data_IF_306045276833
#
_entry.id   IF_306045276833
#
_cell.length_a   1.000
_cell.length_b   1.000
_cell.length_c   1.000
_cell.angle_alpha   90.00
_cell.angle_beta   90.00
_cell.angle_gamma   90.00
#
_symmetry.space_group_name_H-M   'P 1'
#
loop_
_entity.id
_entity.type
_entity.pdbx_description
1 polymer ?
#
# COMPACT_ATOMS: atom_id res chain seq x y z
N UNK A 1 -2.45 10.48 5.24
CA UNK A 1 -2.75 9.67 4.58
C UNK A 1 -2.12 9.85 3.29
N UNK A 2 -1.08 9.06 3.19
CA UNK A 2 -0.02 9.08 2.20
C UNK A 2 -0.60 8.31 0.54
N UNK A 3 -0.78 9.39 0.05
CA UNK A 3 -1.68 9.76 -1.41
C UNK A 3 -0.59 8.38 -2.24
N UNK A 4 -1.17 7.10 -2.54
CA UNK A 4 -0.49 6.09 -3.07
C UNK A 4 -0.81 6.08 -4.85
N UNK A 5 0.35 6.30 -5.49
CA UNK A 5 0.64 6.30 -6.62
C UNK A 5 -0.70 5.09 -7.14
N UNK A 6 -1.68 4.93 -8.11
CA UNK A 6 -2.46 3.73 -8.59
C UNK A 6 -2.58 3.73 -10.01
N UNK A 7 -1.46 3.00 -11.13
CA UNK A 7 -1.25 3.05 -12.25
C UNK A 7 -3.03 2.75 -13.25
N UNK A 8 -2.86 3.28 -14.49
CA UNK A 8 -4.55 3.00 -15.00
C UNK A 8 -4.94 1.46 -14.87
N UNK A 9 -3.55 0.93 -14.90
CA UNK A 9 -4.19 -1.06 -15.80
C UNK A 9 -4.62 -0.98 -14.01
N UNK A 10 -3.90 -0.97 -13.03
CA UNK A 10 -4.41 -1.14 -12.22
C UNK A 10 -5.84 -0.54 -11.80
N UNK A 11 -5.91 0.37 -11.62
CA UNK A 11 -6.99 1.27 -11.70
C UNK A 11 -8.32 0.54 -12.51
N UNK A 12 -7.83 0.03 -13.84
CA UNK A 12 -9.27 -0.36 -14.66
C UNK A 12 -9.52 -1.71 -14.21
N UNK A 13 -8.36 -2.47 -13.53
CA UNK A 13 -8.51 -4.11 -12.97
C UNK A 13 -9.28 -3.94 -11.54
N UNK A 14 -8.98 -3.13 -10.89
CA UNK A 14 -10.00 -2.31 -9.78
C UNK A 14 -11.48 -2.43 -10.03
N UNK A 15 -11.93 -1.28 -11.12
CA UNK A 15 -13.16 -0.86 -11.74
C UNK A 15 -13.99 -2.21 -12.26
N UNK A 16 -13.18 -3.02 -13.10
CA UNK A 16 -14.00 -4.23 -13.19
C UNK A 16 -14.48 -5.42 -12.39
N UNK A 17 -13.50 -5.36 -10.84
CA UNK A 17 -13.66 -6.04 -9.52
C UNK A 17 -15.11 -5.02 -9.37
N UNK A 18 -15.21 -3.84 -9.40
CA UNK A 18 -16.01 -3.05 -8.37
C UNK A 18 -17.97 -3.55 -9.22
N UNK A 19 -17.50 -3.79 -10.65
CA UNK A 19 -18.51 -3.59 -11.03
C UNK A 19 -19.12 -5.56 -11.30
N UNK A 20 -18.59 -6.12 -11.38
CA UNK A 20 -19.27 -7.93 -11.02
C UNK A 20 -19.68 -7.78 -9.71
N UNK A 21 -18.81 -7.05 -8.47
CA UNK A 21 -19.45 -7.15 -7.25
C UNK A 21 -20.81 -6.19 -7.53
N UNK A 22 -21.10 -5.15 -7.83
CA UNK A 22 -22.04 -4.37 -7.57
C UNK A 22 -23.25 -5.47 -8.78
N UNK A 23 -22.79 -5.72 -9.60
CA UNK A 23 -24.05 -6.48 -10.84
C UNK A 23 -24.45 -7.67 -9.36
N UNK A 24 -23.27 -8.27 -8.70
CA UNK A 24 -24.25 -9.30 -7.87
C UNK A 24 -24.60 -9.05 -6.72
N UNK A 25 -24.27 -8.05 -6.36
CA UNK A 25 -25.32 -7.30 -5.05
C UNK A 25 -26.61 -6.92 -5.38
N UNK A 26 -26.70 -6.30 -6.53
CA UNK A 26 -27.70 -5.90 -7.01
C UNK A 26 -28.70 -6.66 -7.53
N UNK A 27 -28.31 -8.36 -8.25
CA UNK A 27 -28.73 -9.34 -8.34
C UNK A 27 -29.57 -10.26 -7.19
N UNK A 28 -28.71 -10.09 -6.23
CA UNK A 28 -29.26 -10.84 -4.76
C UNK A 28 -30.29 -9.92 -3.98
N UNK A 29 -30.33 -8.48 -4.09
CA UNK A 29 -31.17 -7.62 -3.52
C UNK A 29 -32.89 -7.58 -4.50
N UNK A 30 -32.58 -7.37 -5.90
CA UNK A 30 -33.72 -7.42 -6.47
C UNK A 30 -34.83 -9.17 -6.17
N UNK A 31 -34.02 -10.48 -6.58
CA UNK A 31 -34.33 -11.53 -6.06
C UNK A 31 -34.89 -11.64 -4.32
N UNK A 32 -34.23 -11.09 -3.31
CA UNK A 32 -34.75 -10.77 -1.96
C UNK A 32 -36.29 -9.78 -1.89
N UNK A 33 -35.69 -9.06 -2.32
CA UNK A 33 -36.97 -7.61 -2.48
C UNK A 33 -38.02 -8.33 -2.77
N UNK A 34 -38.08 -9.46 -4.16
CA UNK A 34 -39.14 -10.26 -4.54
C UNK A 34 -39.89 -11.06 -3.92
N UNK A 35 -38.84 -11.89 -3.03
CA UNK A 35 -39.69 -12.84 -2.24
C UNK A 35 -40.21 -12.24 -1.17
N UNK A 36 -39.28 -11.07 -0.87
CA UNK A 36 -40.55 -10.54 0.65
C UNK A 36 -41.73 -10.16 0.56
N UNK A 37 -42.54 -9.44 -1.25
CA UNK A 37 -43.58 -9.31 -1.58
C UNK A 37 -44.63 -9.98 -2.02
N UNK A 38 -43.61 -10.98 -2.25
CA UNK A 38 -44.86 -12.86 -2.66
C UNK A 38 -45.50 -13.04 -1.03
N UNK A 39 -44.19 -12.88 -0.21
CA UNK A 39 -44.55 -13.55 1.13
C UNK A 39 -46.01 -12.39 1.94
N UNK A 40 -45.60 -11.26 1.47
CA UNK A 40 -46.52 -10.49 1.90
C UNK A 40 -47.89 -10.66 0.79
N UNK A 41 -47.64 -10.52 -0.30
CA UNK A 41 -49.51 -11.28 -0.98
C UNK A 41 -49.64 -12.17 -0.31
N UNK A 42 -48.75 -13.39 -0.73
CA UNK A 42 -49.19 -14.81 0.42
C UNK A 42 -49.95 -14.58 1.64
N UNK A 43 -49.47 -13.45 2.65
CA UNK A 43 -50.07 -13.95 3.78
C UNK A 43 -51.34 -12.70 3.60
N UNK A 44 -51.43 -11.89 2.33
CA UNK A 44 -53.07 -11.30 2.32
C UNK A 44 -53.89 -12.18 1.66
N UNK A 45 -53.39 -12.73 1.15
CA UNK A 45 -54.05 -13.65 0.54
C UNK A 45 -55.01 -15.33 0.84
N UNK A 46 -53.45 -15.50 1.82
CA UNK A 46 -54.78 -16.53 3.21
C UNK A 46 -55.30 -16.07 3.79
N UNK A 47 -55.52 -14.93 4.04
CA UNK A 47 -56.55 -14.13 4.76
C UNK A 47 -57.77 -13.79 4.08
N UNK A 48 -57.80 -13.67 2.87
CA UNK A 48 -58.92 -13.73 1.85
C UNK A 48 -59.94 -14.84 1.79
N UNK A 49 -58.29 -16.22 1.63
CA UNK A 49 -59.35 -17.24 1.72
C UNK A 49 -59.99 -17.98 2.95
N UNK A 50 -59.52 -17.79 4.06
CA UNK A 50 -60.08 -18.01 5.76
C UNK A 50 -61.54 -17.37 5.52
N UNK A 51 -61.33 -16.34 5.10
CA UNK A 51 -62.91 -15.33 5.16
C UNK A 51 -63.90 -15.71 4.04
N UNK A 52 -63.08 -16.22 2.79
CA UNK A 52 -63.88 -17.23 1.78
C UNK A 52 -64.73 -18.44 2.33
N UNK A 53 -63.80 -19.19 2.74
CA UNK A 53 -63.99 -20.28 3.38
C UNK A 53 -65.07 -20.56 4.20
N UNK A 54 -65.14 -19.23 5.42
CA UNK A 54 -66.05 -19.22 6.28
C UNK A 54 -67.47 -18.33 5.96
N UNK A 55 -67.07 -18.18 4.80
CA UNK A 55 -68.63 -18.25 3.61
C UNK A 55 -69.48 -19.01 3.13
N UNK A 56 -68.61 -20.01 2.89
CA UNK A 56 -68.66 -20.85 2.22
C UNK A 56 -69.32 -21.76 3.25
N UNK A 57 -68.83 -22.17 4.51
CA UNK A 57 -69.56 -22.99 5.39
C UNK A 57 -70.49 -22.47 6.12
N UNK A 58 -70.85 -21.26 5.80
CA UNK A 58 -71.90 -20.96 6.33
C UNK A 58 -73.29 -20.78 5.57
N UNK A 59 -72.68 -21.26 3.59
CA UNK A 59 -73.76 -20.61 3.19
C UNK A 59 -73.17 -21.38 1.90
N UNK A 60 -73.21 -22.89 1.48
CA UNK A 60 -72.42 -23.86 0.72
C UNK A 60 -73.22 -23.55 -1.18
N UNK A 61 -73.07 -22.47 -1.41
CA UNK A 61 -73.99 -22.02 -2.95
C UNK A 61 -72.69 -22.55 -3.93
N UNK A 62 -72.57 -22.14 -4.76
CA UNK A 62 -71.75 -22.53 -6.35
C UNK A 62 -70.83 -21.59 -6.42
N UNK A 63 -71.61 -20.26 -5.90
CA UNK A 63 -71.03 -18.94 -6.33
C UNK A 63 -69.78 -18.97 -5.12
N UNK A 64 -70.41 -19.28 -4.06
CA UNK A 64 -68.90 -18.90 -2.78
C UNK A 64 -67.77 -19.88 -2.96
N UNK A 65 -68.33 -21.34 -3.54
CA UNK A 65 -67.24 -22.15 -3.89
C UNK A 65 -66.41 -21.83 -5.24
N UNK A 66 -67.03 -21.30 -5.84
CA UNK A 66 -66.37 -21.13 -7.05
C UNK A 66 -65.53 -19.56 -6.81
N UNK A 67 -65.85 -18.71 -5.78
CA UNK A 67 -64.74 -17.95 -5.25
C UNK A 67 -63.40 -18.51 -4.55
N UNK A 68 -63.92 -19.12 -3.32
CA UNK A 68 -62.83 -20.29 -2.16
C UNK A 68 -61.90 -20.62 -3.82
N UNK A 69 -62.57 -21.79 -4.45
CA UNK A 69 -61.31 -21.97 -5.56
C UNK A 69 -60.69 -21.52 -6.18
N UNK A 70 -61.39 -19.95 -6.63
CA UNK A 70 -60.20 -18.82 -7.65
C UNK A 70 -59.30 -18.81 -6.22
N UNK A 71 -59.61 -18.37 -5.25
CA UNK A 71 -58.42 -17.89 -4.06
C UNK A 71 -57.40 -18.96 -3.93
N UNK A 72 -57.82 -20.13 -3.52
CA UNK A 72 -57.06 -21.36 -3.73
C UNK A 72 -56.43 -21.38 -4.51
N UNK A 73 -56.75 -21.01 -6.31
CA UNK A 73 -55.94 -21.20 -6.71
C UNK A 73 -54.55 -20.25 -7.04
N UNK A 74 -55.10 -18.78 -6.51
CA UNK A 74 -53.92 -17.96 -6.59
C UNK A 74 -53.21 -18.36 -5.52
N UNK A 75 -53.55 -18.45 -4.12
CA UNK A 75 -52.97 -19.20 -3.38
C UNK A 75 -51.29 -20.01 -3.56
N UNK A 76 -52.00 -20.87 -4.46
CA UNK A 76 -51.03 -22.02 -4.80
C UNK A 76 -49.92 -21.38 -6.18
N UNK A 77 -50.27 -20.12 -6.62
CA UNK A 77 -49.66 -19.54 -7.87
C UNK A 77 -48.24 -18.69 -7.24
N UNK A 78 -48.70 -17.89 -5.87
CA UNK A 78 -48.15 -17.31 -4.99
C UNK A 78 -47.24 -18.15 -4.49
N UNK A 79 -47.17 -18.92 -3.62
CA UNK A 79 -46.75 -19.98 -3.16
C UNK A 79 -45.32 -20.63 -4.04
N UNK A 80 -45.60 -20.92 -5.27
CA UNK A 80 -44.75 -21.71 -6.32
C UNK A 80 -44.33 -20.23 -7.23
N UNK A 81 -44.53 -18.78 -6.92
CA UNK A 81 -43.59 -18.06 -7.54
C UNK A 81 -42.47 -17.61 -6.00
N UNK A 82 -43.48 -17.80 -4.97
CA UNK A 82 -42.36 -17.52 -3.57
C UNK A 82 -41.30 -18.22 -3.72
N UNK A 83 -41.55 -19.35 -3.87
CA UNK A 83 -40.34 -20.88 -3.92
C UNK A 83 -39.37 -20.48 -4.89
N UNK A 84 -39.84 -19.91 -6.07
CA UNK A 84 -39.11 -19.53 -7.30
C UNK A 84 -38.40 -18.20 -6.90
N UNK A 85 -38.70 -17.50 -6.34
CA UNK A 85 -38.10 -15.95 -5.93
C UNK A 85 -36.91 -16.47 -5.08
N UNK A 86 -37.58 -17.53 -3.59
CA UNK A 86 -36.26 -17.58 -2.70
C UNK A 86 -35.22 -18.44 -3.78
N UNK A 87 -35.43 -19.77 -4.21
CA UNK A 87 -34.50 -20.60 -5.07
C UNK A 87 -33.71 -19.78 -6.03
N UNK A 88 -34.15 -18.81 -6.56
CA UNK A 88 -33.65 -17.41 -7.40
C UNK A 88 -32.60 -16.87 -6.20
N UNK A 89 -32.91 -16.34 -5.37
CA UNK A 89 -32.18 -15.69 -4.36
C UNK A 89 -30.75 -16.26 -3.88
N UNK A 90 -31.16 -17.61 -2.87
CA UNK A 90 -30.08 -18.41 -2.59
C UNK A 90 -29.44 -18.93 -3.92
N UNK A 91 -29.31 -19.09 -4.99
CA UNK A 91 -28.99 -18.98 -6.39
C UNK A 91 -27.77 -18.33 -6.19
N UNK A 92 -28.61 -16.97 -6.71
CA UNK A 92 -27.71 -15.37 -6.47
C UNK A 92 -26.96 -15.28 -5.66
N UNK A 93 -27.04 -16.11 -4.11
CA UNK A 93 -25.88 -15.61 -3.38
C UNK A 93 -24.88 -16.85 -3.36
N UNK A 94 -25.00 -17.66 -4.06
CA UNK A 94 -24.34 -18.96 -4.00
C UNK A 94 -23.63 -19.13 -5.66
N UNK A 95 -23.95 -18.11 -6.67
CA UNK A 95 -23.36 -17.95 -7.83
C UNK A 95 -22.12 -17.60 -7.59
N UNK A 96 -21.39 -18.14 -8.09
CA UNK A 96 -19.78 -18.40 -7.80
C UNK A 96 -19.01 -17.22 -7.57
N UNK A 97 -19.13 -16.82 -6.22
CA UNK A 97 -18.24 -15.68 -6.00
C UNK A 97 -16.45 -16.01 -6.54
N UNK A 98 -16.35 -16.82 -7.47
CA UNK A 98 -15.50 -17.59 -8.46
C UNK A 98 -15.26 -16.05 -9.47
N UNK A 99 -16.11 -15.86 -9.95
CA UNK A 99 -15.70 -14.29 -10.94
C UNK A 99 -14.81 -13.63 -10.27
N UNK A 100 -15.84 -12.81 -9.52
CA UNK A 100 -15.31 -11.89 -8.13
C UNK A 100 -14.03 -12.22 -7.25
N UNK A 101 -13.71 -13.37 -7.02
CA UNK A 101 -12.30 -13.97 -6.50
C UNK A 101 -11.20 -14.15 -7.86
N UNK A 102 -11.57 -13.97 -8.80
CA UNK A 102 -11.11 -14.14 -9.87
C UNK A 102 -10.57 -12.63 -10.24
N UNK A 103 -11.37 -12.17 -10.62
CA UNK A 103 -11.49 -10.72 -10.49
C UNK A 103 -10.41 -9.63 -9.87
N UNK A 104 -10.76 -10.33 -8.23
CA UNK A 104 -9.77 -9.75 -7.05
C UNK A 104 -8.75 -10.03 -7.87
N UNK A 105 -8.43 -11.46 -7.53
CA UNK A 105 -7.11 -12.42 -7.82
C UNK A 105 -6.21 -11.07 -8.94
N UNK A 106 -6.83 -11.15 -10.18
CA UNK A 106 -6.12 -10.60 -11.32
C UNK A 106 -6.43 -9.17 -11.01
N UNK A 107 -6.72 -7.96 -10.36
CA UNK A 107 -6.34 -6.70 -9.64
C UNK A 107 -5.19 -7.28 -9.10
N UNK A 108 -5.29 -7.69 -7.94
CA UNK A 108 -3.62 -7.79 -6.54
C UNK A 108 -2.61 -8.57 -8.10
N UNK A 109 -2.58 -9.10 -8.81
CA UNK A 109 -1.74 -9.57 -9.77
C UNK A 109 -1.00 -8.60 -10.83
N UNK A 110 -2.08 -7.77 -11.22
CA UNK A 110 -1.57 -6.69 -11.80
C UNK A 110 -1.44 -5.34 -11.36
N UNK A 111 -1.35 -5.64 -10.07
CA UNK A 111 -0.95 -4.26 -8.61
C UNK A 111 0.53 -4.63 -8.44
N UNK A 112 0.56 -6.26 -8.53
CA UNK A 112 2.16 -6.45 -8.16
C UNK A 112 3.16 -6.52 -9.07
N UNK A 113 2.23 -6.63 -10.54
CA UNK A 113 3.07 -6.42 -12.02
C UNK A 113 3.56 -4.80 -11.88
N UNK A 114 2.74 -3.92 -11.91
CA UNK A 114 3.33 -2.93 -11.86
C UNK A 114 4.18 -2.45 -10.68
N UNK A 115 4.20 -2.72 -9.80
CA UNK A 115 5.01 -2.24 -8.58
C UNK A 115 6.82 -3.11 -8.96
N UNK A 116 6.46 -4.22 -9.44
CA UNK A 116 7.72 -5.11 -9.85
C UNK A 116 8.44 -3.90 -11.07
N UNK A 117 7.59 -3.76 -12.30
CA UNK A 117 8.21 -2.99 -13.06
C UNK A 117 8.35 -2.00 -13.02
N UNK A 118 8.03 -1.13 -11.76
CA UNK A 118 8.34 0.09 -11.28
C UNK A 118 9.66 0.31 -10.65
N UNK A 119 9.87 -0.97 -9.70
CA UNK A 119 10.97 -1.16 -8.72
C UNK A 119 11.69 -1.55 -9.32
N UNK A 120 12.24 -2.40 -11.08
CA UNK A 120 12.66 -2.54 -11.73
C UNK A 120 13.11 -1.58 -12.50
N UNK A 121 12.14 -0.65 -12.70
CA UNK A 121 12.73 0.37 -13.70
C UNK A 121 13.84 1.21 -13.27
N UNK A 122 13.23 1.79 -11.97
CA UNK A 122 14.00 2.78 -10.69
C UNK A 122 15.35 2.34 -9.82
N UNK A 123 15.16 1.41 -9.74
CA UNK A 123 16.16 0.59 -8.49
C UNK A 123 17.47 0.65 -8.24
N UNK A 124 17.96 0.47 -10.10
CA UNK A 124 19.34 0.86 -10.40
C UNK A 124 20.12 2.63 -10.09
N UNK A 125 19.15 3.37 -10.94
CA UNK A 125 18.54 5.28 -10.67
C UNK A 125 18.87 5.37 -9.13
N UNK A 126 18.52 5.06 -8.40
CA UNK A 126 17.85 5.18 -6.71
C UNK A 126 19.51 4.55 -6.05
N UNK A 127 20.04 3.06 -6.70
CA UNK A 127 21.00 2.74 -5.73
C UNK A 127 22.23 3.45 -6.18
N UNK A 128 22.87 3.78 -7.51
CA UNK A 128 23.24 4.85 -8.36
C UNK A 128 23.28 6.09 -7.55
N UNK A 129 22.29 6.84 -7.35
CA UNK A 129 22.52 7.97 -6.33
C UNK A 129 22.92 7.42 -5.17
N UNK A 130 22.74 6.60 -5.01
CA UNK A 130 23.58 6.08 -3.28
C UNK A 130 24.67 5.58 -3.13
N UNK A 131 25.16 5.53 -4.17
CA UNK A 131 26.73 5.26 -4.15
C UNK A 131 27.21 6.35 -4.91
N UNK A 132 26.55 7.43 -5.93
CA UNK A 132 27.37 8.65 -5.70
C UNK A 132 27.01 9.76 -4.53
N UNK A 133 26.12 9.62 -3.38
CA UNK A 133 26.23 10.45 -2.32
C UNK A 133 27.49 9.86 -1.37
N UNK A 134 27.49 8.32 -1.64
CA UNK A 134 28.89 8.02 -0.39
C UNK A 134 29.82 8.58 -1.34
N UNK A 135 29.90 8.03 -2.51
CA UNK A 135 31.63 8.81 -2.96
C UNK A 135 32.22 10.24 -2.45
N UNK A 136 31.03 11.45 -2.96
CA UNK A 136 30.82 12.63 -2.34
C UNK A 136 31.36 12.79 -0.50
N UNK A 137 30.69 12.01 -0.17
CA UNK A 137 30.93 12.04 1.18
C UNK A 137 32.27 11.41 1.90
N UNK A 138 32.94 10.35 0.87
CA UNK A 138 34.19 10.15 1.45
C UNK A 138 35.26 11.28 0.68
N UNK A 139 34.98 11.57 -0.02
CA UNK A 139 35.92 12.41 -0.85
C UNK A 139 35.67 14.10 -0.23
N UNK A 140 34.67 14.21 0.36
CA UNK A 140 34.60 15.46 1.80
C UNK A 140 35.60 14.96 2.88
N UNK A 141 35.65 13.72 3.11
CA UNK A 141 36.42 12.90 4.97
C UNK A 141 37.87 13.31 4.06
N UNK A 142 38.15 12.77 2.37
CA UNK A 142 39.37 12.71 2.45
C UNK A 142 40.04 14.50 2.45
N UNK A 143 39.67 15.54 1.20
CA UNK A 143 39.70 17.22 1.46
C UNK A 143 39.95 17.34 3.02
N UNK A 144 39.01 17.03 3.96
CA UNK A 144 39.05 17.69 5.13
C UNK A 144 40.59 16.82 5.99
N UNK A 145 40.55 15.68 5.88
CA UNK A 145 42.37 14.90 6.35
C UNK A 145 43.29 15.83 5.79
N UNK A 146 42.93 16.12 4.35
CA UNK A 146 44.29 16.24 4.00
C UNK A 146 44.70 17.93 4.13
N UNK A 147 43.45 18.87 4.64
CA UNK A 147 43.42 20.53 4.87
C UNK A 147 44.12 20.11 6.50
N UNK A 148 44.09 19.30 7.73
CA UNK A 148 44.67 18.91 8.52
C UNK A 148 46.03 18.39 8.69
N UNK A 149 46.24 17.70 7.57
CA UNK A 149 47.44 17.26 7.31
C UNK A 149 48.88 18.62 6.47
N UNK A 150 48.03 19.52 6.26
CA UNK A 150 48.75 20.75 5.52
C UNK A 150 48.77 21.46 6.61
N UNK A 151 47.79 21.95 7.24
CA UNK A 151 48.38 22.98 8.30
C UNK A 151 49.02 22.46 9.60
N UNK A 152 49.07 20.84 9.60
CA UNK A 152 49.66 20.35 10.57
C UNK A 152 51.63 20.48 9.87
N UNK A 153 51.86 20.07 8.82
CA UNK A 153 53.01 19.94 8.13
C UNK A 153 53.62 21.33 7.67
N UNK A 154 52.74 22.56 7.04
CA UNK A 154 52.95 24.02 7.97
C UNK A 154 53.85 24.11 8.82
N UNK A 155 53.20 23.65 9.80
CA UNK A 155 53.86 24.36 11.37
C UNK A 155 55.24 23.42 11.77
N UNK A 156 55.63 22.11 11.44
CA UNK A 156 56.08 21.37 11.80
C UNK A 156 57.64 20.63 10.28
N UNK A 157 57.37 21.50 9.26
CA UNK A 157 58.15 22.51 8.48
C UNK A 157 58.58 23.57 8.63
N UNK A 158 58.03 24.51 9.20
CA UNK A 158 58.41 26.16 9.91
C UNK A 158 59.58 25.43 10.70
N UNK A 159 58.97 25.22 11.53
CA UNK A 159 59.82 24.42 12.73
C UNK A 159 61.18 23.61 12.68
N UNK A 160 61.28 22.98 11.66
CA UNK A 160 62.49 22.38 10.67
C UNK A 160 63.11 23.30 10.24
N UNK A 161 62.80 24.28 9.81
CA UNK A 161 63.63 25.40 8.71
C UNK A 161 64.26 26.40 9.46
N UNK A 162 64.00 26.71 10.81
CA UNK A 162 63.89 27.60 12.11
C UNK A 162 64.64 26.91 12.95
N UNK A 163 64.01 26.81 14.31
CA UNK A 163 64.36 25.98 15.12
C UNK A 163 63.34 24.75 15.87
N UNK A 164 63.72 24.04 15.79
CA UNK A 164 62.70 22.59 16.25
C UNK A 164 62.63 22.82 18.01
N UNK A 165 63.34 23.25 18.76
CA UNK A 165 63.41 22.96 20.17
C UNK A 165 61.97 24.19 20.64
N UNK A 166 61.32 25.01 19.57
CA UNK A 166 60.58 25.93 20.19
C UNK A 166 59.35 25.16 19.87
N UNK A 167 58.81 24.22 18.97
CA UNK A 167 57.47 23.66 18.55
C UNK A 167 56.84 23.34 19.62
N UNK A 168 57.06 22.78 20.17
CA UNK A 168 56.45 22.19 21.43
C UNK A 168 55.84 23.78 22.20
N UNK A 169 56.43 24.76 22.29
CA UNK A 169 55.99 25.79 22.99
C UNK A 169 54.92 26.45 22.27
N UNK A 170 54.58 26.35 21.00
CA UNK A 170 53.96 27.07 20.04
C UNK A 170 52.22 26.14 19.86
N UNK A 171 52.49 25.01 20.17
CA UNK A 171 51.91 23.54 20.45
C UNK A 171 51.20 23.03 18.60
N UNK A 172 50.31 22.47 18.46
CA UNK A 172 49.72 22.02 17.39
C UNK A 172 49.01 22.79 16.63
N UNK A 173 48.34 23.19 15.19
CA UNK A 173 47.37 23.88 14.87
C UNK A 173 46.06 23.30 14.93
N UNK A 174 45.17 24.48 15.66
CA UNK A 174 43.73 24.16 15.66
C UNK A 174 43.63 23.16 14.81
N UNK A 175 43.47 23.40 13.37
CA UNK A 175 42.58 21.86 13.03
C UNK A 175 43.17 20.52 12.73
N UNK A 176 44.73 20.72 13.41
CA UNK A 176 45.28 19.33 13.59
C UNK A 176 44.78 18.87 14.90
N UNK A 177 43.78 19.17 15.86
CA UNK A 177 43.13 19.01 16.60
C UNK A 177 41.41 18.45 17.14
N UNK A 178 41.22 19.07 15.95
CA UNK A 178 39.36 18.95 15.44
C UNK A 178 39.21 17.88 14.70
N UNK A 179 38.71 16.94 15.34
CA UNK A 179 37.98 15.30 14.59
C UNK A 179 36.94 16.01 13.78
N UNK A 180 36.43 14.65 12.67
CA UNK A 180 35.47 15.66 11.94
C UNK A 180 33.99 15.30 12.68
N UNK A 181 33.25 16.69 12.22
CA UNK A 181 32.15 16.57 12.50
C UNK A 181 31.73 16.62 14.22
N UNK A 182 32.38 16.62 15.12
CA UNK A 182 31.45 16.18 16.55
C UNK A 182 31.07 17.49 16.95
N UNK A 183 31.31 18.57 16.43
CA UNK A 183 31.13 19.74 16.68
C UNK A 183 30.57 20.73 15.77
N UNK A 184 30.29 19.97 14.67
CA UNK A 184 29.10 20.67 13.97
C UNK A 184 27.38 20.03 13.87
N UNK A 185 27.49 19.57 14.97
CA UNK A 185 26.00 19.34 15.59
C UNK A 185 25.02 20.21 16.01
N UNK A 186 25.39 21.30 16.19
CA UNK A 186 24.61 22.55 16.51
C UNK A 186 24.35 23.00 15.38
N UNK A 187 24.25 23.50 13.99
CA UNK A 187 23.95 23.99 13.07
C UNK A 187 22.67 23.62 12.94
N UNK A 188 21.67 24.98 13.06
CA UNK A 188 19.98 25.09 13.20
C UNK A 188 19.50 24.00 11.65
N UNK A 189 20.34 23.33 11.21
CA UNK A 189 19.83 22.30 9.93
C UNK A 189 20.32 20.70 10.16
N UNK A 190 21.09 20.79 11.57
CA UNK A 190 22.03 19.32 11.52
C UNK A 190 20.85 18.60 12.54
N UNK A 191 20.51 17.34 12.01
CA UNK A 191 20.12 16.36 13.07
C UNK A 191 21.18 15.71 13.95
N UNK A 192 21.52 15.43 14.65
CA UNK A 192 23.12 15.97 15.56
C UNK A 192 23.51 14.12 15.59
N UNK A 193 23.00 13.16 14.69
CA UNK A 193 23.12 12.02 14.23
C UNK A 193 23.26 11.96 12.61
N UNK A 194 22.97 12.30 11.99
CA UNK A 194 22.68 11.88 10.87
C UNK A 194 24.42 11.73 9.90
N UNK A 195 25.44 12.66 10.45
CA UNK A 195 26.47 13.19 10.22
C UNK A 195 27.82 12.54 10.61
N UNK A 196 27.20 11.73 11.59
CA UNK A 196 28.30 10.87 12.19
C UNK A 196 29.52 10.09 11.59
N UNK A 197 30.50 10.55 11.12
CA UNK A 197 31.54 9.35 10.65
C UNK A 197 32.15 8.89 11.45
N UNK A 198 32.54 7.55 11.26
CA UNK A 198 32.69 6.58 11.84
C UNK A 198 34.37 6.60 11.51
N UNK A 199 35.51 6.70 12.47
CA UNK A 199 37.03 6.14 11.73
C UNK A 199 37.12 5.01 11.06
N UNK A 200 36.32 4.09 11.58
CA UNK A 200 36.03 2.62 10.84
C UNK A 200 35.70 2.85 9.24
N UNK A 201 34.68 3.63 9.30
CA UNK A 201 34.24 4.20 7.68
C UNK A 201 35.24 4.46 6.75
N UNK A 202 35.84 5.79 7.47
CA UNK A 202 37.11 6.74 6.78
C UNK A 202 38.71 5.24 6.16
N UNK A 203 38.97 4.30 7.35
CA UNK A 203 39.65 3.28 7.12
C UNK A 203 39.13 2.67 6.04
N UNK A 204 38.21 2.01 6.19
CA UNK A 204 37.54 0.85 5.00
C UNK A 204 37.73 1.60 3.63
N UNK A 205 37.25 2.79 3.82
CA UNK A 205 36.94 4.23 1.99
C UNK A 205 38.56 4.13 1.57
N UNK A 206 39.42 4.00 2.26
CA UNK A 206 41.11 4.03 2.16
C UNK A 206 41.85 2.78 1.51
N UNK A 207 41.76 1.83 2.62
CA UNK A 207 42.19 0.22 2.42
C UNK A 207 41.62 -0.29 1.17
N UNK A 208 40.15 -0.15 0.85
CA UNK A 208 39.79 -0.89 0.10
C UNK A 208 39.47 -0.03 -1.67
N UNK A 209 40.69 1.22 -1.60
CA UNK A 209 40.53 1.76 -3.00
C UNK A 209 38.89 2.32 -3.10
N UNK A 210 38.33 2.69 -2.59
CA UNK A 210 36.91 3.36 -2.83
C UNK A 210 37.07 4.75 -3.72
N UNK A 211 38.22 5.47 -3.00
CA UNK A 211 38.33 7.01 -3.61
C UNK A 211 40.08 6.80 -3.88
N UNK A 212 40.16 7.14 -5.30
CA UNK A 212 41.44 6.72 -5.76
C UNK A 212 42.59 8.12 -4.86
N UNK A 213 43.14 7.57 -4.79
CA UNK A 213 45.00 9.03 -4.11
C UNK A 213 45.11 9.03 -5.06
N UNK A 214 45.41 10.26 -5.40
CA UNK A 214 46.29 10.61 -6.32
C UNK A 214 47.37 10.51 -6.43
N UNK A 215 48.23 10.16 -7.49
CA UNK A 215 49.31 9.32 -6.98
C UNK A 215 50.56 10.24 -6.68
N UNK A 216 50.79 10.78 -5.51
CA UNK A 216 52.03 11.49 -5.14
C UNK A 216 53.45 10.26 -4.83
N UNK A 217 54.29 10.57 -6.03
CA UNK A 217 55.45 9.94 -6.06
C UNK A 217 56.12 10.20 -3.95
N UNK A 218 56.73 9.20 -3.35
CA UNK A 218 57.81 9.22 -2.43
C UNK A 218 58.84 9.90 -2.80
#
# INVERSE_FOLDING_TARGET
MTNVYIPKNVSDAIKDYDEIKAARSEAVATHTTKAEQLADELAQEKGKLTSLMDETLRNPTAANEKKETACRKRVAEIEMALNGAQERAKRARQMNGEDEKQAAIKAIQTAKQAADDRYNAEVDDKLKAIESAKLAYLEALKDYGQLRYDCKELVNETARQTNNNYRDKVGSPRAANHSIAWNHRDHAEADGNKYTVFPEEMNNALDHRIVKTDGRKA
#
